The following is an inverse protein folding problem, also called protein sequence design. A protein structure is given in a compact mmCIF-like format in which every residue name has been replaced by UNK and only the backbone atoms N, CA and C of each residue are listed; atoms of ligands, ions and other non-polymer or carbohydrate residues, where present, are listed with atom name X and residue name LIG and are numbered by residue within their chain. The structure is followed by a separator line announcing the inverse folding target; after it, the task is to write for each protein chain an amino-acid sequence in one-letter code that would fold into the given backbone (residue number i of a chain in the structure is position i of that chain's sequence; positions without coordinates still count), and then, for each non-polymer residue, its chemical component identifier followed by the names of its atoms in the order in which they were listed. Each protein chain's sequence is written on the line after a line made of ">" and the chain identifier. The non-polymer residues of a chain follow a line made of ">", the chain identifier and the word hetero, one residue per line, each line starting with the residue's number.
data_IF_337771174231
#
_entry.id   IF_337771174231
#
_cell.length_a   1.000
_cell.length_b   1.000
_cell.length_c   1.000
_cell.angle_alpha   90.00
_cell.angle_beta   90.00
_cell.angle_gamma   90.00
#
_symmetry.space_group_name_H-M   'P 1'
#
loop_
_entity.id
_entity.type
_entity.pdbx_description
1 polymer ?
#
# COMPACT_ATOMS: atom_id res chain seq x y z
N UNK A 1 -65.76 2.80 -52.75
CA UNK A 1 -66.19 1.60 -51.88
C UNK A 1 -64.86 0.46 -51.54
N UNK A 2 -64.50 -0.59 -50.63
CA UNK A 2 -63.96 -1.44 -50.15
C UNK A 2 -62.67 -0.50 -49.30
N UNK A 3 -62.61 -1.61 -48.81
CA UNK A 3 -62.07 -1.49 -47.31
C UNK A 3 -60.80 -2.77 -47.20
N UNK A 4 -59.86 -2.30 -46.25
CA UNK A 4 -58.89 -3.27 -45.72
C UNK A 4 -57.75 -3.90 -46.74
N UNK A 5 -56.88 -4.06 -46.39
CA UNK A 5 -55.75 -4.14 -45.25
C UNK A 5 -54.35 -4.01 -45.45
N UNK A 6 -53.87 -3.24 -44.14
CA UNK A 6 -52.10 -3.73 -44.33
C UNK A 6 -51.19 -2.56 -43.92
N UNK A 7 -51.28 -2.95 -42.61
CA UNK A 7 -50.65 -1.75 -41.42
C UNK A 7 -48.60 -2.10 -41.98
N UNK A 8 -48.47 -1.15 -42.51
CA UNK A 8 -46.88 -0.68 -41.77
C UNK A 8 -45.93 -0.62 -40.53
N UNK A 9 -45.41 -1.24 -40.09
CA UNK A 9 -44.57 -0.62 -39.07
C UNK A 9 -43.09 -1.39 -39.26
N UNK A 10 -42.45 -0.29 -39.54
CA UNK A 10 -40.72 -0.21 -39.60
C UNK A 10 -40.46 -1.16 -39.09
N UNK A 11 -39.10 -1.41 -39.74
CA UNK A 11 -37.50 -1.97 -39.32
C UNK A 11 -36.71 -1.26 -38.48
N UNK A 12 -36.42 -1.39 -37.26
CA UNK A 12 -35.59 -0.63 -37.14
C UNK A 12 -33.62 -1.04 -36.92
N UNK A 13 -33.43 -0.34 -37.63
CA UNK A 13 -31.56 -0.45 -38.03
C UNK A 13 -30.77 -0.69 -36.85
N UNK A 14 -29.97 -1.46 -36.32
CA UNK A 14 -29.51 -2.27 -35.56
C UNK A 14 -27.70 -0.75 -35.08
N UNK A 15 -27.77 -0.34 -34.23
CA UNK A 15 -26.10 0.37 -34.21
C UNK A 15 -25.30 -0.49 -33.99
N UNK A 16 -24.29 0.11 -34.48
CA UNK A 16 -22.48 -0.47 -34.97
C UNK A 16 -21.07 -0.66 -34.11
N UNK A 17 -22.49 -0.67 -32.63
CA UNK A 17 -21.08 -1.18 -31.06
C UNK A 17 -21.60 -1.08 -30.34
N UNK A 18 -22.64 -2.56 -31.01
CA UNK A 18 -22.94 -3.87 -30.68
C UNK A 18 -21.46 -4.45 -31.66
N UNK A 19 -20.91 -4.78 -30.45
CA UNK A 19 -19.49 -5.49 -30.98
C UNK A 19 -19.86 -7.24 -30.41
N UNK A 20 -19.80 -8.10 -31.79
CA UNK A 20 -19.35 -9.54 -31.35
C UNK A 20 -18.79 -10.04 -30.52
N UNK A 21 -17.91 -9.12 -30.07
CA UNK A 21 -17.16 -9.39 -29.00
C UNK A 21 -17.63 -9.88 -27.75
N UNK A 22 -18.44 -9.21 -26.98
CA UNK A 22 -19.41 -9.57 -25.92
C UNK A 22 -19.81 -10.96 -25.72
N UNK A 23 -20.46 -11.40 -26.58
CA UNK A 23 -21.32 -12.01 -26.61
C UNK A 23 -19.87 -13.64 -27.09
N UNK A 24 -19.05 -13.43 -27.97
CA UNK A 24 -18.25 -14.37 -27.73
C UNK A 24 -17.26 -14.30 -26.56
N UNK A 25 -17.28 -13.64 -25.79
CA UNK A 25 -16.21 -13.89 -24.72
C UNK A 25 -17.07 -14.17 -23.43
N UNK A 26 -18.66 -14.38 -23.35
CA UNK A 26 -19.44 -14.45 -22.53
C UNK A 26 -20.02 -16.17 -23.05
N UNK A 27 -19.89 -16.39 -24.12
CA UNK A 27 -20.11 -17.62 -24.73
C UNK A 27 -19.46 -18.35 -24.29
N UNK A 28 -17.96 -17.81 -24.79
CA UNK A 28 -16.50 -18.69 -24.59
C UNK A 28 -16.39 -19.08 -22.56
N UNK A 29 -16.71 -17.89 -21.99
CA UNK A 29 -16.90 -18.08 -20.25
C UNK A 29 -17.96 -19.44 -20.00
N UNK A 30 -19.16 -18.97 -20.85
CA UNK A 30 -20.14 -20.33 -20.81
C UNK A 30 -20.36 -21.79 -21.45
N UNK A 31 -19.03 -21.58 -22.47
CA UNK A 31 -18.99 -23.12 -23.31
C UNK A 31 -18.16 -23.56 -23.84
N UNK A 32 -16.56 -23.14 -23.62
CA UNK A 32 -15.35 -22.92 -24.15
C UNK A 32 -14.22 -23.47 -23.31
N UNK A 33 -13.75 -24.46 -23.91
CA UNK A 33 -12.60 -25.20 -23.29
C UNK A 33 -11.26 -24.18 -22.32
N UNK A 34 -11.21 -23.03 -22.69
CA UNK A 34 -10.20 -22.07 -22.01
C UNK A 34 -11.07 -21.17 -21.95
N UNK A 35 -10.08 -20.07 -20.95
CA UNK A 35 -10.32 -18.34 -21.47
C UNK A 35 -8.97 -17.38 -21.55
N UNK A 36 -8.91 -16.30 -22.39
CA UNK A 36 -8.02 -16.01 -22.64
C UNK A 36 -7.73 -14.75 -21.42
N UNK A 37 -6.41 -13.95 -21.27
CA UNK A 37 -6.22 -13.27 -20.87
C UNK A 37 -7.08 -12.10 -21.25
N UNK A 38 -6.75 -11.62 -22.46
CA UNK A 38 -7.34 -10.47 -23.31
C UNK A 38 -9.20 -10.52 -23.41
N UNK A 39 -9.40 -12.53 -22.93
CA UNK A 39 -11.27 -12.00 -22.62
C UNK A 39 -10.98 -11.59 -21.37
N UNK A 40 -10.59 -11.85 -20.61
CA UNK A 40 -10.86 -11.44 -18.96
C UNK A 40 -10.52 -9.78 -18.87
N UNK A 41 -9.36 -9.81 -19.61
CA UNK A 41 -9.14 -7.43 -19.65
C UNK A 41 -10.53 -7.08 -20.44
N UNK A 42 -11.41 -8.10 -21.50
CA UNK A 42 -11.93 -7.07 -22.25
C UNK A 42 -13.29 -7.22 -21.57
N UNK A 43 -13.61 -8.50 -20.37
CA UNK A 43 -14.69 -8.40 -19.74
C UNK A 43 -14.48 -7.13 -18.64
N UNK A 44 -13.55 -7.03 -18.11
CA UNK A 44 -12.98 -5.92 -16.99
C UNK A 44 -13.19 -5.15 -16.94
N UNK A 45 -13.17 -4.14 -18.33
CA UNK A 45 -12.88 -2.98 -18.97
C UNK A 45 -14.36 -2.91 -20.01
N UNK A 46 -15.24 -3.93 -19.87
CA UNK A 46 -16.79 -3.59 -20.28
C UNK A 46 -17.46 -2.65 -19.33
N UNK A 47 -18.97 -2.22 -20.19
CA UNK A 47 -19.45 -1.22 -19.24
C UNK A 47 -20.52 -2.39 -18.71
N UNK A 48 -20.29 -1.52 -16.87
CA UNK A 48 -21.36 -1.51 -15.77
C UNK A 48 -22.58 -1.56 -15.77
N UNK A 49 -23.57 -1.93 -15.95
CA UNK A 49 -25.31 -1.17 -15.81
C UNK A 49 -25.26 -1.09 -14.32
N UNK A 50 -25.18 0.03 -13.44
CA UNK A 50 -25.91 0.65 -12.17
C UNK A 50 -27.10 0.47 -11.92
N UNK A 51 -27.86 -0.76 -11.93
CA UNK A 51 -29.09 -0.79 -11.19
C UNK A 51 -29.61 -1.57 -9.84
N UNK A 52 -30.56 -0.99 -9.42
CA UNK A 52 -31.32 -1.82 -8.54
C UNK A 52 -30.18 -1.02 -6.98
N UNK A 53 -29.76 -2.32 -6.00
CA UNK A 53 -29.30 -1.81 -4.98
C UNK A 53 -28.16 -1.53 -5.37
N UNK A 54 -27.22 -1.33 -6.35
CA UNK A 54 -25.95 -0.93 -6.92
C UNK A 54 -26.11 0.30 -7.76
N UNK A 55 -27.24 1.15 -7.49
CA UNK A 55 -27.70 2.99 -8.55
C UNK A 55 -26.57 3.29 -7.62
N UNK A 56 -26.27 4.60 -8.67
CA UNK A 56 -25.39 5.59 -8.42
C UNK A 56 -25.99 6.79 -7.87
N UNK A 57 -25.49 7.37 -6.75
CA UNK A 57 -25.85 9.03 -5.96
C UNK A 57 -25.33 9.66 -6.53
N UNK A 58 -26.29 10.37 -7.60
CA UNK A 58 -25.66 11.79 -7.90
C UNK A 58 -26.05 12.81 -7.44
N UNK A 59 -24.87 13.47 -7.38
CA UNK A 59 -24.62 14.81 -6.80
C UNK A 59 -26.07 15.91 -6.90
N UNK A 60 -25.47 16.00 -8.31
CA UNK A 60 -26.87 16.71 -8.74
C UNK A 60 -28.38 16.82 -9.29
N UNK A 61 -28.90 15.34 -8.58
CA UNK A 61 -29.89 15.35 -8.71
C UNK A 61 -30.80 14.66 -7.14
N UNK A 62 -29.59 14.66 -6.48
CA UNK A 62 -29.65 14.67 -4.91
C UNK A 62 -30.28 13.24 -4.56
N UNK A 63 -30.19 12.35 -5.05
CA UNK A 63 -30.92 10.68 -4.97
C UNK A 63 -30.05 9.35 -6.01
N UNK A 64 -30.35 8.65 -5.69
CA UNK A 64 -30.08 7.46 -6.38
C UNK A 64 -30.47 7.47 -8.09
N UNK A 65 -29.63 7.00 -8.33
CA UNK A 65 -30.31 6.88 -10.22
C UNK A 65 -29.25 5.70 -10.88
N UNK A 66 -29.94 5.38 -11.81
CA UNK A 66 -29.62 4.25 -13.26
C UNK A 66 -28.34 4.74 -13.71
N UNK A 67 -27.33 3.94 -14.05
CA UNK A 67 -25.90 4.64 -14.62
C UNK A 67 -25.30 3.59 -15.08
N UNK A 68 -24.32 4.03 -16.01
CA UNK A 68 -23.42 2.89 -16.42
C UNK A 68 -22.11 3.25 -16.37
N UNK A 69 -21.03 2.48 -15.44
CA UNK A 69 -20.06 2.39 -15.22
C UNK A 69 -18.92 2.14 -16.44
N UNK A 70 -18.28 3.08 -17.06
CA UNK A 70 -16.98 2.25 -17.36
C UNK A 70 -15.32 3.18 -16.71
N UNK A 71 -14.69 1.96 -17.37
CA UNK A 71 -13.23 1.54 -16.33
C UNK A 71 -12.69 2.22 -18.17
N UNK A 72 -11.26 3.04 -18.04
CA UNK A 72 -10.47 3.00 -18.80
C UNK A 72 -9.10 3.46 -18.44
N UNK A 73 -8.02 2.89 -18.62
CA UNK A 73 -5.94 3.28 -18.63
C UNK A 73 -6.18 5.04 -19.00
N UNK A 74 -5.97 5.55 -18.00
CA UNK A 74 -5.18 7.15 -18.08
C UNK A 74 -4.55 7.16 -18.29
N UNK A 75 -3.54 6.13 -17.56
CA UNK A 75 -1.68 6.20 -17.59
C UNK A 75 -1.37 4.77 -17.62
N UNK A 76 -0.40 4.30 -18.63
CA UNK A 76 0.38 3.18 -18.55
C UNK A 76 1.32 2.91 -17.60
N UNK A 77 1.45 1.85 -16.40
CA UNK A 77 2.41 2.03 -15.74
C UNK A 77 3.57 1.18 -16.44
N UNK A 78 4.86 1.24 -15.86
CA UNK A 78 6.05 0.28 -16.37
C UNK A 78 5.96 -0.65 -16.08
N UNK A 79 5.42 -1.21 -14.89
CA UNK A 79 5.36 -2.70 -14.17
C UNK A 79 3.94 -2.57 -14.15
N UNK A 80 3.26 -3.49 -15.12
CA UNK A 80 1.87 -4.03 -14.82
C UNK A 80 1.29 -4.95 -14.03
N UNK A 81 0.79 -4.73 -13.21
CA UNK A 81 0.27 -6.11 -12.12
C UNK A 81 -0.87 -6.55 -12.84
N UNK A 82 -1.13 -7.87 -12.62
CA UNK A 82 -2.73 -8.45 -12.99
C UNK A 82 -2.64 -9.10 -11.77
N UNK A 83 -4.26 -9.31 -11.39
CA UNK A 83 -4.09 -10.40 -10.09
C UNK A 83 -5.72 -11.10 -11.05
N UNK A 84 -5.78 -11.92 -11.07
CA UNK A 84 -6.67 -13.01 -11.88
C UNK A 84 -7.27 -13.32 -10.37
N UNK A 85 -8.96 -12.91 -10.72
CA UNK A 85 -9.91 -12.51 -8.93
C UNK A 85 -10.15 -14.72 -9.22
N UNK A 86 -9.22 -15.60 -8.50
CA UNK A 86 -9.85 -17.11 -8.31
C UNK A 86 -10.87 -17.73 -7.37
N UNK A 87 -10.38 -16.49 -5.99
CA UNK A 87 -11.64 -17.08 -5.12
C UNK A 87 -12.75 -15.65 -4.96
N UNK A 88 -13.56 -16.39 -4.42
CA UNK A 88 -15.37 -16.36 -4.80
C UNK A 88 -15.69 -16.60 -3.12
N UNK A 89 -15.85 -15.14 -2.20
CA UNK A 89 -16.36 -14.99 -0.92
C UNK A 89 -18.17 -15.51 -1.20
N UNK A 90 -18.66 -16.42 -1.26
CA UNK A 90 -19.88 -16.81 -1.01
C UNK A 90 -20.54 -16.77 0.25
N UNK A 91 -21.12 -15.68 1.10
CA UNK A 91 -21.45 -15.60 2.56
C UNK A 91 -22.77 -15.44 1.97
N UNK A 92 -23.23 -15.15 1.44
CA UNK A 92 -24.99 -14.65 1.05
C UNK A 92 -25.58 -14.06 -0.21
N UNK A 93 -25.70 -14.52 -1.20
CA UNK A 93 -26.80 -13.88 -1.81
C UNK A 93 -27.96 -14.70 -2.72
N UNK A 94 -28.88 -14.84 -2.42
CA UNK A 94 -30.09 -15.83 -2.62
C UNK A 94 -30.01 -16.30 -4.66
N UNK A 95 -29.64 -17.21 -4.90
CA UNK A 95 -30.66 -18.09 -6.10
C UNK A 95 -30.68 -19.25 -5.90
N UNK A 96 -31.96 -19.96 -5.55
CA UNK A 96 -32.37 -21.49 -5.41
C UNK A 96 -31.59 -22.22 -6.29
N UNK A 97 -31.14 -23.46 -5.88
CA UNK A 97 -30.68 -24.43 -6.70
C UNK A 97 -30.41 -25.57 -5.27
N UNK A 98 -31.27 -26.30 -4.83
CA UNK A 98 -31.11 -27.51 -3.67
C UNK A 98 -29.96 -28.18 -4.15
N UNK A 99 -28.99 -27.97 -3.64
CA UNK A 99 -28.08 -29.39 -3.67
C UNK A 99 -26.84 -29.07 -1.99
N UNK A 100 -27.65 -30.04 -0.67
CA UNK A 100 -27.12 -30.37 0.09
C UNK A 100 -26.01 -29.51 1.33
N UNK A 101 -26.72 -29.26 2.45
CA UNK A 101 -25.73 -28.94 3.34
C UNK A 101 -24.47 -29.65 3.69
N UNK A 102 -23.57 -29.25 3.27
CA UNK A 102 -22.35 -29.10 3.76
C UNK A 102 -20.75 -28.55 3.93
N UNK A 103 -20.49 -27.58 4.84
CA UNK A 103 -19.44 -26.58 4.12
C UNK A 103 -19.69 -25.57 3.16
N UNK A 104 -19.85 -24.42 3.70
CA UNK A 104 -19.27 -23.49 2.66
C UNK A 104 -18.19 -23.35 2.05
N UNK A 105 -18.11 -24.16 1.73
CA UNK A 105 -16.69 -24.22 0.77
C UNK A 105 -15.90 -23.14 -0.23
N UNK A 106 -14.99 -22.18 0.52
CA UNK A 106 -14.33 -21.33 -0.60
C UNK A 106 -13.42 -22.03 -1.67
N UNK A 107 -14.13 -22.33 -2.76
CA UNK A 107 -13.68 -23.11 -3.89
C UNK A 107 -12.83 -22.17 -4.90
N UNK A 108 -11.80 -22.88 -5.17
CA UNK A 108 -10.38 -22.10 -6.17
C UNK A 108 -11.20 -22.02 -7.40
N UNK A 109 -11.60 -20.71 -8.48
CA UNK A 109 -11.93 -21.23 -9.85
C UNK A 109 -10.43 -21.59 -10.52
N UNK A 110 -10.73 -22.99 -11.12
CA UNK A 110 -10.22 -23.88 -12.12
C UNK A 110 -10.00 -24.01 -13.21
N UNK A 111 -10.84 -22.52 -13.47
CA UNK A 111 -10.62 -22.22 -15.13
C UNK A 111 -9.39 -21.89 -15.56
N UNK A 112 -8.72 -22.39 -16.78
CA UNK A 112 -7.45 -22.10 -17.06
C UNK A 112 -7.32 -20.92 -18.38
N UNK A 113 -6.83 -19.45 -17.45
CA UNK A 113 -6.44 -18.93 -18.29
C UNK A 113 -4.98 -19.13 -19.51
N UNK A 114 -5.20 -18.67 -20.64
CA UNK A 114 -4.06 -18.27 -20.97
C UNK A 114 -3.40 -16.74 -21.14
N UNK A 115 -2.07 -16.64 -20.91
CA UNK A 115 -2.11 -15.48 -21.19
C UNK A 115 -0.39 -15.49 -21.54
N UNK A 116 -0.09 -14.59 -22.52
CA UNK A 116 1.08 -14.53 -23.56
C UNK A 116 2.06 -14.08 -23.31
N UNK A 117 3.18 -14.65 -23.29
CA UNK A 117 4.42 -13.98 -22.78
C UNK A 117 5.16 -12.97 -23.24
N UNK A 118 4.96 -12.56 -24.39
CA UNK A 118 5.23 -11.67 -25.05
C UNK A 118 3.93 -10.77 -26.20
N UNK A 119 3.95 -9.28 -26.14
CA UNK A 119 2.93 -8.35 -27.24
C UNK A 119 1.99 -8.47 -26.28
N UNK A 120 1.94 -8.48 -25.35
CA UNK A 120 0.27 -8.15 -24.49
C UNK A 120 0.06 -6.40 -24.75
N UNK A 121 -0.89 -6.02 -25.72
CA UNK A 121 -1.44 -5.39 -26.44
C UNK A 121 -2.48 -4.74 -25.40
N UNK A 122 -2.65 -3.33 -24.53
CA UNK A 122 -3.29 -2.74 -23.90
C UNK A 122 -4.28 -0.81 -24.31
N UNK A 123 -3.78 -0.99 -26.21
CA UNK A 123 -4.27 0.03 -26.49
C UNK A 123 -5.60 -0.24 -26.89
N UNK A 124 -6.35 -1.32 -27.00
CA UNK A 124 -7.66 -1.18 -26.46
C UNK A 124 -8.49 -1.08 -25.11
N UNK A 125 -7.92 -0.65 -24.25
CA UNK A 125 -8.22 -0.57 -22.82
C UNK A 125 -8.15 0.78 -22.14
N UNK A 126 -7.02 1.87 -23.33
CA UNK A 126 -6.66 2.84 -22.89
C UNK A 126 -7.41 4.34 -23.52
N UNK A 127 -7.82 5.36 -22.76
CA UNK A 127 -8.53 6.42 -23.01
C UNK A 127 -7.70 7.04 -24.26
N UNK A 128 -8.28 7.51 -24.81
CA UNK A 128 -8.32 8.56 -26.85
C UNK A 128 -6.75 9.39 -26.71
N UNK A 129 -6.39 10.03 -25.46
CA UNK A 129 -5.18 11.27 -25.55
C UNK A 129 -4.19 10.08 -25.06
N UNK A 130 -4.09 8.86 -24.63
CA UNK A 130 -2.89 7.90 -24.53
C UNK A 130 -2.71 7.13 -25.81
N UNK A 131 -3.74 6.75 -26.55
CA UNK A 131 -3.43 6.55 -28.19
C UNK A 131 -2.88 7.46 -29.08
N UNK A 132 -2.84 8.91 -28.73
CA UNK A 132 -2.75 9.43 -29.73
C UNK A 132 -1.14 10.10 -29.31
N UNK A 133 -0.54 9.50 -28.42
CA UNK A 133 0.94 10.32 -27.89
C UNK A 133 2.01 9.20 -28.21
N UNK A 134 1.93 8.46 -29.29
CA UNK A 134 3.23 7.12 -29.54
C UNK A 134 3.40 6.32 -28.69
N UNK A 135 2.47 6.36 -27.29
CA UNK A 135 2.91 5.73 -25.86
C UNK A 135 2.67 4.11 -26.53
N UNK A 136 3.98 3.13 -26.59
CA UNK A 136 3.95 2.11 -26.70
C UNK A 136 3.11 1.31 -25.60
N UNK A 137 1.73 0.72 -26.32
CA UNK A 137 1.07 0.15 -25.26
C UNK A 137 1.60 -1.45 -25.26
N UNK A 138 2.23 -2.08 -25.70
CA UNK A 138 2.90 -3.18 -25.52
C UNK A 138 3.55 -3.76 -24.38
N UNK A 139 3.73 -5.22 -23.84
CA UNK A 139 4.03 -5.57 -22.41
C UNK A 139 4.44 -6.93 -23.01
N UNK A 140 5.38 -7.22 -21.69
CA UNK A 140 5.74 -9.05 -21.91
C UNK A 140 6.12 -9.13 -20.41
N UNK A 141 5.74 -10.34 -20.37
CA UNK A 141 5.75 -10.96 -19.25
C UNK A 141 7.34 -11.22 -18.66
N UNK A 142 7.15 -10.79 -17.37
CA UNK A 142 8.72 -10.42 -16.80
C UNK A 142 8.55 -11.57 -15.77
N UNK A 143 7.25 -11.91 -15.02
CA UNK A 143 6.82 -12.82 -13.82
C UNK A 143 5.84 -12.84 -13.26
N UNK A 144 5.65 -14.13 -12.71
CA UNK A 144 3.88 -14.65 -12.49
C UNK A 144 4.61 -15.59 -11.04
N UNK A 145 3.13 -15.05 -10.28
CA UNK A 145 3.01 -16.56 -9.27
C UNK A 145 1.85 -17.41 -9.47
N UNK A 146 1.90 -18.31 -9.45
CA UNK A 146 1.16 -19.58 -9.18
C UNK A 146 0.72 -19.83 -7.86
N UNK A 147 -0.58 -20.63 -7.38
CA UNK A 147 -1.38 -20.31 -6.36
C UNK A 147 -1.37 -22.36 -6.49
N UNK A 148 -1.01 -23.28 -5.89
CA UNK A 148 -1.53 -24.73 -5.92
C UNK A 148 -2.30 -24.52 -4.54
N UNK A 149 -3.21 -25.23 -5.03
CA UNK A 149 -4.33 -25.71 -3.70
C UNK A 149 -5.70 -25.05 -3.72
N UNK A 150 -6.84 -25.61 -3.20
CA UNK A 150 -7.99 -25.59 -3.52
C UNK A 150 -8.53 -24.49 -2.14
N UNK A 151 -8.62 -24.02 -1.94
CA UNK A 151 -8.76 -22.92 -0.74
C UNK A 151 -7.77 -21.76 -0.64
N UNK A 152 -8.55 -20.72 -0.43
CA UNK A 152 -8.04 -19.15 -0.24
C UNK A 152 -6.89 -19.58 1.13
N UNK A 153 -7.59 -20.25 2.27
CA UNK A 153 -6.81 -20.16 3.25
C UNK A 153 -5.66 -21.60 3.49
N UNK A 154 -5.61 -21.72 2.55
CA UNK A 154 -4.03 -23.13 2.62
C UNK A 154 -3.51 -23.19 0.98
N UNK A 155 -2.51 -23.11 0.84
CA UNK A 155 -1.90 -23.46 -0.29
C UNK A 155 -0.65 -23.33 -0.40
N UNK A 156 -0.01 -23.49 -1.44
CA UNK A 156 1.30 -23.20 -2.22
C UNK A 156 1.81 -22.28 -2.87
N UNK A 157 2.67 -21.24 -2.74
CA UNK A 157 3.40 -20.57 -3.98
C UNK A 157 4.26 -20.51 -4.10
N UNK A 158 4.54 -20.45 -5.83
CA UNK A 158 5.14 -20.70 -6.21
C UNK A 158 5.35 -18.98 -7.39
N UNK A 159 6.95 -19.00 -7.64
CA UNK A 159 7.53 -17.94 -8.45
C UNK A 159 7.77 -17.96 -9.18
N UNK A 160 7.50 -17.78 -10.80
CA UNK A 160 8.23 -18.14 -12.19
C UNK A 160 8.98 -16.48 -12.60
N UNK A 161 9.85 -16.68 -12.68
CA UNK A 161 10.99 -15.41 -13.46
C UNK A 161 11.76 -15.71 -14.61
N UNK A 162 11.47 -14.67 -15.42
CA UNK A 162 12.79 -14.16 -16.65
C UNK A 162 14.10 -13.81 -15.84
N UNK A 163 14.83 -14.38 -15.81
CA UNK A 163 15.98 -13.39 -15.67
C UNK A 163 16.55 -12.73 -17.17
N UNK A 164 17.27 -11.28 -16.84
CA UNK A 164 17.32 -10.18 -17.49
C UNK A 164 18.76 -10.96 -18.25
N UNK A 165 19.68 -11.49 -17.46
CA UNK A 165 21.00 -11.48 -17.75
C UNK A 165 21.41 -12.88 -19.06
N UNK A 166 20.52 -14.12 -18.82
CA UNK A 166 20.66 -15.14 -19.38
C UNK A 166 19.34 -15.28 -20.36
N UNK A 167 18.08 -14.59 -20.20
CA UNK A 167 16.92 -14.42 -20.47
C UNK A 167 15.87 -15.65 -20.14
N UNK A 168 16.48 -16.72 -19.53
CA UNK A 168 15.73 -17.71 -19.71
C UNK A 168 14.58 -17.65 -18.46
N UNK A 169 14.10 -18.56 -18.10
CA UNK A 169 13.06 -18.54 -17.37
C UNK A 169 13.25 -19.46 -16.00
N UNK A 170 12.79 -19.44 -14.98
CA UNK A 170 13.24 -20.20 -13.58
C UNK A 170 11.86 -19.88 -12.76
N UNK A 171 11.57 -21.53 -12.26
CA UNK A 171 10.66 -21.70 -10.78
C UNK A 171 11.29 -21.65 -9.77
N UNK A 172 11.18 -20.70 -9.00
CA UNK A 172 11.42 -20.45 -7.88
C UNK A 172 10.58 -21.00 -6.26
N UNK A 173 10.74 -22.22 -5.97
CA UNK A 173 10.09 -23.40 -5.08
C UNK A 173 10.90 -22.85 -3.51
N UNK A 174 10.41 -22.19 -2.96
CA UNK A 174 11.20 -21.88 -1.76
C UNK A 174 12.75 -21.40 -1.79
N UNK A 175 13.59 -22.59 -1.33
CA UNK A 175 15.21 -22.52 -1.55
C UNK A 175 14.86 -23.97 -2.89
N UNK A 176 14.27 -24.16 -3.75
CA UNK A 176 14.79 -24.90 -4.84
C UNK A 176 14.58 -23.86 -6.11
N UNK A 177 15.59 -23.60 -7.26
CA UNK A 177 15.46 -22.83 -8.48
C UNK A 177 15.55 -23.85 -9.55
N UNK A 178 14.91 -23.63 -10.18
CA UNK A 178 14.90 -24.78 -11.46
C UNK A 178 14.15 -23.93 -12.80
N UNK A 179 15.31 -24.17 -13.75
CA UNK A 179 15.43 -23.50 -15.50
C UNK A 179 14.12 -24.35 -15.85
N UNK A 180 13.37 -23.33 -16.39
CA UNK A 180 12.30 -23.63 -17.45
C UNK A 180 12.40 -23.53 -18.89
N UNK A 181 12.04 -24.03 -19.90
CA UNK A 181 11.66 -23.51 -21.43
C UNK A 181 10.48 -22.67 -21.37
N UNK A 182 9.98 -21.78 -22.10
CA UNK A 182 8.92 -20.96 -22.75
C UNK A 182 7.39 -22.05 -22.82
N UNK A 183 7.92 -22.83 -23.20
CA UNK A 183 6.74 -23.98 -23.56
C UNK A 183 6.16 -24.49 -22.32
N UNK A 184 7.17 -25.05 -21.12
CA UNK A 184 6.74 -25.48 -19.74
C UNK A 184 5.85 -24.25 -19.18
N UNK A 185 6.35 -22.44 -18.79
CA UNK A 185 6.00 -21.49 -18.77
C UNK A 185 4.39 -21.25 -18.57
N UNK A 186 3.99 -21.27 -20.53
CA UNK A 186 2.94 -21.09 -20.75
C UNK A 186 1.57 -22.42 -20.49
N UNK A 187 2.62 -23.37 -19.90
CA UNK A 187 0.98 -24.53 -19.25
C UNK A 187 0.77 -24.46 -17.87
N UNK A 188 1.49 -23.57 -16.84
CA UNK A 188 1.44 -22.83 -15.86
C UNK A 188 -0.14 -22.51 -15.86
N UNK A 189 -0.35 -22.44 -14.35
CA UNK A 189 -1.81 -21.68 -14.19
C UNK A 189 -1.18 -19.89 -13.35
N UNK A 190 -1.32 -19.21 -13.30
CA UNK A 190 -1.04 -18.16 -13.03
C UNK A 190 -2.40 -17.76 -12.15
N UNK A 191 -1.42 -17.01 -11.24
CA UNK A 191 -2.74 -15.97 -9.79
C UNK A 191 -2.17 -14.47 -10.06
N UNK A 192 -0.97 -13.92 -9.98
CA UNK A 192 -1.04 -13.09 -10.53
C UNK A 192 0.16 -12.80 -11.36
N UNK A 193 0.06 -11.91 -12.38
CA UNK A 193 1.22 -11.50 -13.27
C UNK A 193 1.55 -10.34 -13.61
N UNK A 194 3.27 -10.93 -13.66
CA UNK A 194 3.86 -8.69 -13.77
C UNK A 194 4.22 -8.94 -15.04
N UNK A 195 3.92 -7.63 -16.03
CA UNK A 195 4.16 -7.37 -16.94
C UNK A 195 4.63 -6.18 -16.97
N UNK A 196 6.18 -6.14 -17.91
CA UNK A 196 6.92 -5.03 -18.38
C UNK A 196 6.45 -4.39 -19.59
N UNK A 197 6.86 -3.14 -19.72
CA UNK A 197 6.10 -2.28 -20.71
C UNK A 197 7.11 -2.46 -21.77
N UNK A 198 7.01 -2.68 -23.09
CA UNK A 198 8.22 -3.34 -23.62
C UNK A 198 8.96 -1.31 -24.33
N UNK A 199 10.10 -1.20 -24.21
CA UNK A 199 10.90 -0.02 -24.62
C UNK A 199 10.94 0.22 -26.09
N UNK A 200 11.49 1.41 -26.65
CA UNK A 200 12.07 1.60 -27.60
C UNK A 200 13.27 1.08 -28.14
N UNK A 201 13.27 1.05 -29.59
CA UNK A 201 14.67 1.23 -30.06
C UNK A 201 15.42 1.95 -29.73
N UNK A 202 14.94 3.36 -29.98
CA UNK A 202 15.82 4.41 -29.68
C UNK A 202 16.14 4.29 -28.14
N UNK A 203 15.40 3.68 -27.30
CA UNK A 203 16.01 3.00 -25.34
C UNK A 203 16.79 2.49 -25.61
N UNK A 204 16.52 1.38 -26.44
CA UNK A 204 17.92 0.29 -26.71
C UNK A 204 19.57 0.72 -27.21
N UNK A 205 19.29 1.68 -28.15
CA UNK A 205 20.13 2.31 -28.76
C UNK A 205 21.29 3.55 -27.60
N UNK A 206 20.41 3.78 -26.84
CA UNK A 206 20.93 4.23 -25.28
C UNK A 206 21.37 3.90 -24.49
N UNK A 207 20.77 2.63 -24.13
CA UNK A 207 22.01 2.30 -22.94
C UNK A 207 22.82 1.66 -23.68
N UNK A 208 22.98 0.56 -25.12
CA UNK A 208 24.24 0.81 -25.70
C UNK A 208 25.32 1.71 -25.84
N UNK A 209 24.97 3.02 -25.90
CA UNK A 209 25.77 4.08 -26.07
C UNK A 209 25.94 4.20 -24.09
N UNK A 210 25.44 4.25 -23.20
CA UNK A 210 25.78 3.86 -22.23
C UNK A 210 26.98 3.18 -21.91
N UNK A 211 27.00 1.83 -22.01
CA UNK A 211 27.89 1.01 -22.07
C UNK A 211 28.78 0.78 -22.35
N UNK A 212 29.06 1.25 -23.86
CA UNK A 212 30.42 1.82 -24.41
C UNK A 212 30.86 3.08 -23.94
N UNK A 213 30.04 3.67 -23.56
CA UNK A 213 31.15 5.11 -22.72
C UNK A 213 31.31 4.61 -21.36
N UNK A 214 30.84 3.87 -20.33
CA UNK A 214 31.06 3.37 -19.46
C UNK A 214 32.41 2.20 -19.61
N UNK A 215 32.64 1.58 -20.57
CA UNK A 215 33.88 0.54 -21.05
C UNK A 215 35.21 1.75 -21.46
N UNK A 216 34.79 2.53 -22.13
CA UNK A 216 35.82 3.66 -22.57
C UNK A 216 36.91 4.44 -21.19
N UNK A 217 35.67 5.01 -20.50
CA UNK A 217 36.18 5.34 -18.68
C UNK A 217 36.81 4.28 -18.63
N UNK A 218 36.67 2.77 -17.60
CA UNK A 218 37.60 2.23 -17.27
C UNK A 218 38.37 1.66 -17.93
N UNK A 219 38.59 1.72 -19.46
CA UNK A 219 39.91 1.47 -20.12
C UNK A 219 40.75 2.49 -20.26
N UNK A 220 40.61 4.00 -19.87
CA UNK A 220 41.11 5.27 -19.42
C UNK A 220 41.49 5.36 -18.03
N UNK A 221 41.17 5.20 -17.20
CA UNK A 221 41.25 5.07 -15.66
C UNK A 221 42.40 3.78 -15.30
N UNK A 222 42.49 2.50 -16.26
CA UNK A 222 43.38 2.00 -16.37
C UNK A 222 44.92 2.40 -17.08
N UNK A 223 44.87 3.32 -17.73
CA UNK A 223 46.11 3.43 -18.46
C UNK A 223 46.43 4.83 -18.19
N UNK A 224 46.13 5.55 -17.28
CA UNK A 224 46.65 6.93 -17.03
C UNK A 224 47.12 7.61 -15.56
N UNK A 225 46.22 6.07 -14.64
CA UNK A 225 46.42 7.67 -13.36
C UNK A 225 46.15 8.72 -13.06
N UNK A 226 45.31 8.91 -13.74
CA UNK A 226 44.69 10.04 -13.61
C UNK A 226 44.10 10.49 -12.46
N UNK A 227 44.41 11.37 -11.08
CA UNK A 227 43.63 11.34 -10.01
C UNK A 227 42.45 12.56 -10.05
N UNK A 228 42.31 13.50 -11.24
CA UNK A 228 41.57 14.16 -11.49
C UNK A 228 40.46 14.45 -12.97
N UNK A 229 39.53 13.44 -13.05
CA UNK A 229 38.53 13.74 -13.96
C UNK A 229 37.33 14.13 -13.49
N UNK A 230 36.76 15.70 -13.75
CA UNK A 230 35.46 15.72 -13.30
C UNK A 230 34.51 14.92 -13.29
N UNK A 231 34.05 14.38 -12.04
CA UNK A 231 32.96 13.19 -11.73
C UNK A 231 31.39 13.99 -10.97
N UNK A 232 30.53 13.28 -11.72
CA UNK A 232 29.21 13.87 -11.40
C UNK A 232 28.79 12.31 -10.48
N UNK A 233 27.83 12.38 -9.50
CA UNK A 233 27.05 11.93 -8.47
C UNK A 233 25.71 11.61 -8.95
N UNK A 234 25.27 10.39 -9.49
CA UNK A 234 24.09 10.56 -9.84
C UNK A 234 23.10 8.85 -9.20
N UNK A 235 22.14 8.94 -9.25
CA UNK A 235 21.05 8.09 -8.47
C UNK A 235 21.49 6.68 -9.01
N UNK A 236 21.59 5.68 -8.07
CA UNK A 236 21.54 4.61 -8.86
C UNK A 236 20.03 3.75 -9.00
N UNK A 237 19.05 4.15 -8.02
CA UNK A 237 17.89 4.04 -8.55
C UNK A 237 17.28 4.17 -9.90
N UNK A 238 17.69 5.60 -10.07
CA UNK A 238 17.44 6.09 -11.56
C UNK A 238 18.29 5.48 -12.48
N UNK A 239 19.85 5.15 -12.32
CA UNK A 239 20.16 4.06 -13.26
C UNK A 239 19.71 2.78 -13.15
N UNK A 240 19.06 2.21 -12.23
CA UNK A 240 18.31 1.18 -12.34
C UNK A 240 16.92 1.17 -13.09
N UNK A 241 16.15 2.16 -12.64
CA UNK A 241 14.90 2.72 -13.81
C UNK A 241 15.49 3.11 -15.52
N UNK A 242 16.53 3.22 -15.91
CA UNK A 242 16.95 3.51 -17.26
C UNK A 242 17.43 1.99 -18.00
N UNK A 243 17.96 1.34 -16.94
CA UNK A 243 18.01 -0.51 -17.38
C UNK A 243 17.04 -0.98 -17.47
N UNK A 244 16.06 -1.04 -17.11
CA UNK A 244 14.57 -1.67 -16.79
C UNK A 244 13.49 -1.23 -17.71
N UNK A 245 13.40 0.30 -17.34
CA UNK A 245 11.87 1.20 -17.84
C UNK A 245 11.95 1.26 -19.26
N UNK A 246 10.59 1.39 -20.00
CA UNK A 246 10.47 1.56 -20.95
C UNK A 246 11.02 3.06 -21.20
N UNK A 247 10.88 4.06 -20.36
CA UNK A 247 11.15 5.52 -20.52
C UNK A 247 11.86 5.66 -18.29
N UNK A 248 13.20 6.07 -18.36
CA UNK A 248 13.48 6.23 -16.85
C UNK A 248 12.95 7.72 -16.35
N UNK A 249 12.55 8.57 -16.96
CA UNK A 249 12.05 9.91 -16.65
C UNK A 249 13.75 10.89 -16.58
N UNK A 250 13.14 11.92 -15.97
CA UNK A 250 14.34 12.56 -15.98
C UNK A 250 15.44 12.53 -14.56
N UNK A 251 16.49 12.74 -14.84
CA UNK A 251 17.27 12.58 -13.88
C UNK A 251 17.06 12.97 -12.96
N UNK A 252 16.57 12.21 -11.38
CA UNK A 252 16.39 12.80 -10.33
C UNK A 252 17.73 11.93 -9.22
N UNK A 253 18.15 12.82 -8.51
CA UNK A 253 18.94 12.71 -7.40
C UNK A 253 18.26 12.65 -5.88
N UNK A 254 17.25 12.66 -5.83
CA UNK A 254 16.13 12.86 -4.21
C UNK A 254 16.06 12.00 -3.51
N UNK A 255 16.56 10.43 -4.07
CA UNK A 255 16.27 9.61 -3.10
C UNK A 255 17.68 9.60 -2.34
N UNK A 256 18.91 10.08 -2.58
CA UNK A 256 20.17 10.94 -1.38
C UNK A 256 20.69 11.92 -1.61
N UNK A 257 19.44 13.26 -1.71
CA UNK A 257 19.66 14.40 -2.12
C UNK A 257 18.58 14.94 -1.53
N UNK A 258 18.85 15.82 -0.66
CA UNK A 258 17.57 16.62 0.17
C UNK A 258 16.81 17.64 -0.82
N UNK A 259 15.85 18.78 -1.22
CA UNK A 259 15.51 19.54 -1.97
C UNK A 259 16.24 20.48 -1.86
N UNK A 260 17.46 20.81 -0.95
CA UNK A 260 18.31 21.85 -0.99
C UNK A 260 19.69 21.59 -1.57
N UNK A 261 19.93 20.31 -2.52
CA UNK A 261 20.50 19.54 -3.71
C UNK A 261 22.04 19.27 -2.57
N UNK A 262 21.38 18.74 -1.05
CA UNK A 262 22.71 18.28 0.29
C UNK A 262 22.39 16.95 0.20
N UNK A 263 23.12 16.18 0.61
CA UNK A 263 22.46 15.33 1.78
C UNK A 263 21.42 15.12 2.13
N UNK A 264 20.63 13.63 2.21
CA UNK A 264 19.81 13.79 3.42
C UNK A 264 20.63 12.69 4.25
N UNK A 265 19.81 13.97 5.28
CA UNK A 265 20.45 13.07 6.96
C UNK A 265 20.42 11.20 6.90
N UNK A 266 19.17 11.16 6.75
CA UNK A 266 18.51 9.61 6.97
C UNK A 266 19.48 8.60 5.75
N UNK A 267 20.18 8.95 4.59
CA UNK A 267 20.55 8.45 4.02
C UNK A 267 22.19 8.32 4.00
N UNK A 268 22.89 9.37 5.27
CA UNK A 268 24.30 9.98 5.10
C UNK A 268 25.47 8.47 5.80
N UNK A 269 24.84 7.66 6.34
CA UNK A 269 25.56 6.35 6.54
C UNK A 269 25.97 5.44 6.01
N UNK A 270 24.83 5.13 5.11
CA UNK A 270 24.64 4.68 3.88
C UNK A 270 24.87 5.20 2.59
N UNK A 271 25.53 6.03 2.63
CA UNK A 271 25.63 7.11 1.24
C UNK A 271 25.67 6.38 -0.18
N UNK A 272 26.66 5.96 -0.28
CA UNK A 272 27.33 4.90 -1.25
C UNK A 272 26.69 3.76 -1.82
N UNK A 273 25.60 3.57 -0.89
CA UNK A 273 24.59 2.47 -1.56
C UNK A 273 23.38 3.04 -3.06
N UNK A 274 23.33 4.30 -2.69
CA UNK A 274 22.52 5.39 -3.43
C UNK A 274 23.07 6.33 -4.56
N UNK A 275 24.27 6.06 -4.56
CA UNK A 275 24.44 7.11 -5.79
C UNK A 275 25.85 5.84 -6.83
N UNK A 276 26.11 6.19 -7.90
CA UNK A 276 27.28 5.81 -8.41
C UNK A 276 28.11 7.33 -9.10
N UNK A 277 29.10 7.06 -9.46
CA UNK A 277 30.21 8.15 -9.92
C UNK A 277 30.37 8.09 -11.37
N UNK A 278 29.67 9.18 -12.00
CA UNK A 278 30.32 9.12 -14.02
C UNK A 278 30.89 9.90 -14.10
N UNK A 279 31.46 10.06 -15.17
CA UNK A 279 32.16 11.02 -15.94
C UNK A 279 32.04 12.42 -16.55
N UNK A 280 31.97 13.13 -16.92
CA UNK A 280 31.56 14.36 -17.68
C UNK A 280 30.71 13.89 -18.75
N UNK A 281 31.30 13.00 -19.50
CA UNK A 281 31.23 12.77 -21.11
C UNK A 281 30.10 12.08 -20.72
N UNK A 282 29.63 10.86 -19.67
CA UNK A 282 28.59 9.77 -19.59
C UNK A 282 27.13 11.05 -18.98
N UNK A 283 27.31 12.02 -18.39
CA UNK A 283 26.82 13.06 -17.42
C UNK A 283 26.23 13.74 -18.33
N UNK A 284 26.84 14.34 -19.26
CA UNK A 284 26.16 15.15 -20.46
C UNK A 284 25.30 14.68 -21.32
N UNK A 285 25.83 13.52 -21.81
CA UNK A 285 25.24 12.28 -22.69
C UNK A 285 24.00 12.24 -22.19
N UNK A 286 23.43 11.67 -20.94
CA UNK A 286 22.00 11.32 -20.05
C UNK A 286 21.94 12.63 -19.78
N UNK A 287 22.44 13.92 -19.36
CA UNK A 287 21.20 15.44 -18.84
C UNK A 287 20.89 15.65 -20.45
N UNK A 288 21.16 16.02 -21.50
CA UNK A 288 20.79 16.22 -22.61
C UNK A 288 19.93 15.32 -23.34
N UNK A 289 19.73 13.69 -23.22
CA UNK A 289 18.31 12.97 -23.49
C UNK A 289 17.33 13.22 -22.45
N UNK A 290 17.39 13.13 -21.28
CA UNK A 290 16.23 12.76 -20.12
C UNK A 290 16.43 14.44 -19.33
N UNK A 291 17.22 15.60 -19.08
CA UNK A 291 16.60 16.37 -18.48
C UNK A 291 17.05 16.18 -16.82
N UNK A 292 16.68 16.91 -16.40
CA UNK A 292 16.63 17.12 -14.80
C UNK A 292 17.38 17.48 -14.46
N UNK A 293 17.90 17.46 -12.96
CA UNK A 293 18.97 18.03 -12.42
C UNK A 293 18.37 18.31 -11.13
N UNK A 294 19.48 19.02 -9.56
CA UNK A 294 20.59 19.47 -10.23
C UNK A 294 21.63 18.38 -10.24
N UNK A 295 22.92 18.77 -11.43
CA UNK A 295 24.28 17.98 -11.29
C UNK A 295 24.58 18.21 -9.94
N UNK A 296 25.21 16.81 -9.72
CA UNK A 296 25.93 16.64 -8.24
C UNK A 296 27.27 16.50 -8.82
N UNK A 297 28.04 17.76 -8.29
CA UNK A 297 29.65 17.32 -8.63
C UNK A 297 30.37 17.14 -6.96
N UNK A 298 29.35 17.34 -6.02
CA UNK A 298 29.88 17.67 -4.68
C UNK A 298 29.14 17.54 -3.69
N UNK A 299 28.99 16.50 -2.62
CA UNK A 299 28.44 16.08 -1.47
C UNK A 299 28.72 16.86 -0.30
N UNK A 300 27.75 17.41 -0.09
CA UNK A 300 27.82 18.00 1.26
C UNK A 300 26.02 17.65 1.97
N UNK A 301 26.85 17.95 3.40
CA UNK A 301 25.24 18.12 4.50
C UNK A 301 24.69 19.27 4.91
N UNK A 302 23.44 18.85 4.82
CA UNK A 302 22.11 19.69 4.48
C UNK A 302 22.01 20.52 6.39
N UNK A 303 22.50 21.46 6.70
CA UNK A 303 22.56 21.99 7.95
C UNK A 303 20.90 22.13 7.80
N UNK A 304 19.91 22.78 7.59
CA UNK A 304 18.64 23.03 7.65
C UNK A 304 17.96 21.40 8.10
N UNK A 305 18.40 20.20 6.73
CA UNK A 305 17.67 18.99 6.73
C UNK A 305 17.97 18.52 8.02
N UNK A 306 19.87 18.57 8.68
CA UNK A 306 20.46 18.08 9.69
C UNK A 306 19.59 18.07 10.83
N UNK A 307 19.36 19.44 11.04
CA UNK A 307 18.63 20.14 12.61
C UNK A 307 17.50 19.27 12.67
N UNK A 308 16.36 19.40 11.45
CA UNK A 308 15.51 18.39 11.57
C UNK A 308 15.41 17.35 11.85
N UNK A 309 16.35 16.53 11.51
CA UNK A 309 16.12 14.97 11.20
C UNK A 309 17.07 14.65 12.86
N UNK A 310 17.59 15.57 13.29
CA UNK A 310 18.13 15.53 14.85
C UNK A 310 17.02 15.69 15.60
N UNK A 311 16.56 16.45 15.72
CA UNK A 311 15.26 17.04 15.95
C UNK A 311 13.83 16.15 16.04
N UNK A 312 13.65 15.16 14.75
CA UNK A 312 13.01 14.26 14.71
C UNK A 312 13.51 12.66 15.93
N UNK A 313 14.74 12.65 15.68
CA UNK A 313 15.35 11.92 16.25
C UNK A 313 15.20 11.69 17.72
N UNK A 314 15.61 13.08 18.15
CA UNK A 314 15.43 13.43 19.51
C UNK A 314 13.93 12.95 20.25
N UNK A 315 13.16 13.28 19.59
CA UNK A 315 11.24 13.33 19.43
C UNK A 315 11.36 11.90 19.45
N UNK A 316 11.49 11.36 18.67
CA UNK A 316 11.01 9.33 18.36
C UNK A 316 11.59 8.78 19.75
N UNK A 317 13.03 8.92 20.07
CA UNK A 317 13.61 8.51 21.38
C UNK A 317 13.32 8.85 22.58
N UNK A 318 12.68 10.37 22.80
CA UNK A 318 11.52 11.13 24.09
C UNK A 318 10.83 9.93 24.19
N UNK A 319 9.78 10.36 22.80
CA UNK A 319 8.42 9.65 22.90
C UNK A 319 8.33 8.06 23.72
N UNK A 320 9.40 6.87 22.79
CA UNK A 320 9.54 5.83 23.39
C UNK A 320 9.65 5.68 24.66
N UNK A 321 10.87 6.43 25.30
CA UNK A 321 11.37 6.09 26.62
C UNK A 321 10.05 6.51 27.21
N UNK A 322 9.76 7.61 27.05
CA UNK A 322 8.26 8.06 28.34
C UNK A 322 6.98 7.00 27.97
N UNK A 323 6.83 6.70 27.15
CA UNK A 323 6.04 5.57 26.24
C UNK A 323 5.82 4.53 27.42
N UNK A 324 7.31 3.43 27.18
CA UNK A 324 7.48 2.52 27.52
C UNK A 324 7.79 2.59 28.87
N UNK A 325 8.18 4.06 29.78
CA UNK A 325 8.41 4.42 31.14
C UNK A 325 6.65 4.14 31.73
N UNK A 326 5.86 4.97 31.05
CA UNK A 326 4.73 4.87 31.67
C UNK A 326 4.00 3.58 31.58
N UNK A 327 4.30 3.05 30.49
CA UNK A 327 3.56 1.25 30.19
C UNK A 327 3.63 0.26 31.44
N UNK A 328 5.42 0.56 31.67
CA UNK A 328 5.61 0.09 33.05
C UNK A 328 5.23 0.08 34.20
N UNK A 329 5.19 1.46 34.36
CA UNK A 329 4.52 2.01 35.58
C UNK A 329 2.78 1.39 35.46
N UNK A 330 2.36 1.69 34.89
CA UNK A 330 0.48 1.30 34.53
C UNK A 330 0.41 0.14 34.90
N UNK A 331 1.39 -1.23 34.10
CA UNK A 331 1.30 -2.50 33.97
C UNK A 331 1.79 -3.17 35.93
N UNK A 332 2.77 -1.97 36.56
CA UNK A 332 3.50 -2.23 37.89
C UNK A 332 2.34 -1.57 39.06
N UNK A 333 1.71 -0.41 38.72
CA UNK A 333 0.75 -0.29 39.80
C UNK A 333 -0.76 -1.25 39.41
N UNK A 334 -1.19 -1.67 38.65
CA UNK A 334 -2.54 -2.54 37.92
C UNK A 334 -2.11 -4.10 38.41
N UNK A 335 -0.73 -4.24 38.84
CA UNK A 335 -1.14 -5.95 39.41
C UNK A 335 -0.64 -5.45 41.16
N UNK A 336 0.05 -4.50 41.86
CA UNK A 336 0.20 -4.59 43.08
C UNK A 336 -0.82 -3.03 43.73
N UNK A 337 -1.01 -1.82 42.97
CA UNK A 337 -1.73 -1.49 43.79
C UNK A 337 -2.85 -0.71 42.76
N UNK A 338 -4.19 -1.91 42.13
CA UNK A 338 -4.88 -1.70 41.17
C UNK A 338 -6.11 0.01 41.39
N UNK A 339 -6.00 0.23 42.36
CA UNK A 339 -6.87 0.96 43.00
C UNK A 339 -6.58 2.57 42.34
N UNK A 340 -5.01 2.68 41.94
CA UNK A 340 -4.82 4.07 41.68
C UNK A 340 -3.96 4.39 40.18
N UNK A 341 -5.21 3.25 39.96
CA UNK A 341 -5.06 3.11 37.58
C UNK A 341 -6.35 3.47 37.56
N UNK A 342 -6.94 3.99 36.05
CA UNK A 342 -8.11 4.25 35.85
C UNK A 342 -8.69 2.83 35.60
N UNK A 343 -8.06 1.80 34.88
CA UNK A 343 -8.69 0.56 35.03
C UNK A 343 -9.11 -0.27 35.77
N UNK A 344 -9.25 -0.17 37.70
CA UNK A 344 -10.10 -0.52 38.37
C UNK A 344 -11.22 0.03 38.11
N UNK A 345 -11.39 1.25 38.01
CA UNK A 345 -12.75 2.49 37.80
C UNK A 345 -13.24 2.32 36.62
N UNK A 346 -12.82 2.11 35.25
CA UNK A 346 -13.28 2.66 34.07
C UNK A 346 -12.63 1.41 33.10
N UNK A 347 -13.84 1.13 32.18
CA UNK A 347 -13.41 0.00 30.74
C UNK A 347 -11.92 0.74 30.12
N UNK A 348 -11.20 -0.48 29.30
CA UNK A 348 -10.03 -0.47 28.46
C UNK A 348 -10.14 0.91 27.57
N UNK A 349 -9.35 1.44 27.00
CA UNK A 349 -9.10 2.68 26.43
C UNK A 349 -8.67 1.82 25.30
N UNK A 350 -9.65 2.16 23.53
CA UNK A 350 -9.24 1.93 22.08
C UNK A 350 -8.80 2.39 21.26
N UNK A 351 -8.03 2.30 20.57
CA UNK A 351 -6.62 2.64 20.04
C UNK A 351 -6.89 2.25 18.51
N UNK A 352 -6.93 3.02 17.53
CA UNK A 352 -6.98 2.17 15.82
C UNK A 352 -5.43 1.22 15.83
N UNK A 353 -5.79 0.72 15.68
CA UNK A 353 -4.72 -0.03 14.83
C UNK A 353 -4.13 0.38 13.86
N UNK A 354 -4.20 1.13 12.81
CA UNK A 354 -3.88 1.66 11.74
C UNK A 354 -2.83 2.68 12.76
N UNK A 355 -3.36 3.52 13.27
CA UNK A 355 -2.72 4.72 14.08
C UNK A 355 -1.55 4.17 14.71
N UNK A 356 -2.03 3.04 15.76
CA UNK A 356 -0.89 2.90 16.35
C UNK A 356 0.17 2.01 15.77
N UNK A 357 0.27 1.37 14.65
CA UNK A 357 1.08 0.61 14.31
C UNK A 357 2.17 1.64 13.27
N UNK A 358 1.14 2.43 12.62
CA UNK A 358 2.22 3.71 12.47
C UNK A 358 2.90 4.55 13.14
N UNK A 359 2.29 4.58 14.66
CA UNK A 359 3.42 5.40 15.76
C UNK A 359 4.31 4.81 16.00
N UNK A 360 4.33 2.96 15.74
CA UNK A 360 5.26 1.99 16.34
C UNK A 360 6.05 2.44 15.20
N UNK A 361 5.74 2.40 13.83
CA UNK A 361 6.97 2.43 12.46
C UNK A 361 7.41 3.82 12.56
N UNK A 362 7.02 4.95 13.24
CA UNK A 362 8.02 5.97 13.63
C UNK A 362 8.83 5.93 14.96
N UNK A 363 8.78 5.41 15.59
CA UNK A 363 9.45 5.03 16.74
C UNK A 363 10.79 4.61 16.51
N UNK A 364 10.09 3.53 15.84
CA UNK A 364 11.18 2.27 15.53
C UNK A 364 12.10 2.32 14.49
N UNK A 365 11.66 3.85 13.94
CA UNK A 365 12.20 4.64 12.48
C UNK A 365 12.59 4.30 11.33
N UNK A 366 11.18 3.15 11.47
CA UNK A 366 10.92 2.53 9.72
C UNK A 366 9.90 3.82 8.83
N UNK A 367 9.25 5.02 9.60
CA UNK A 367 8.68 5.87 9.07
C UNK A 367 9.61 7.23 9.23
N UNK A 368 9.49 8.06 8.37
CA UNK A 368 10.25 9.62 8.93
C UNK A 368 9.32 10.33 9.54
N UNK A 369 7.87 10.47 8.98
CA UNK A 369 6.81 11.17 9.54
C UNK A 369 5.98 10.61 10.68
N UNK A 370 5.81 11.77 11.57
CA UNK A 370 4.56 11.17 12.61
C UNK A 370 3.20 10.73 12.07
N UNK A 371 2.75 10.01 12.98
CA UNK A 371 1.38 9.41 12.23
C UNK A 371 0.37 10.43 12.15
N UNK A 372 0.71 11.56 13.04
CA UNK A 372 -0.69 12.58 12.84
C UNK A 372 -1.51 11.95 13.68
N UNK A 373 -2.69 13.18 14.19
CA UNK A 373 -3.71 12.92 14.99
C UNK A 373 -4.44 11.55 15.15
N UNK A 374 -4.77 11.26 16.31
CA UNK A 374 -5.52 9.92 16.67
C UNK A 374 -6.56 9.83 15.63
N UNK A 375 -7.33 9.15 15.32
CA UNK A 375 -8.60 9.08 14.37
C UNK A 375 -9.07 7.45 14.39
N UNK A 376 -9.91 7.69 15.83
CA UNK A 376 -10.93 6.56 16.16
C UNK A 376 -12.05 6.19 16.06
N UNK A 377 -12.37 7.63 15.04
CA UNK A 377 -14.36 7.59 14.66
C UNK A 377 -14.62 6.48 13.42
N UNK A 378 -13.29 5.34 13.25
CA UNK A 378 -14.25 3.73 12.32
C UNK A 378 -14.40 3.03 13.71
N UNK A 379 -14.05 3.54 14.57
CA UNK A 379 -14.26 2.56 15.95
C UNK A 379 -16.07 2.39 16.67
N UNK A 380 -16.17 3.53 16.13
CA UNK A 380 -17.60 3.80 16.11
C UNK A 380 -18.98 3.96 15.37
N UNK A 381 -19.55 2.86 15.57
CA UNK A 381 -20.87 2.54 14.58
C UNK A 381 -22.48 3.29 15.40
N UNK A 382 -22.93 3.86 14.28
CA UNK A 382 -24.16 4.45 14.89
C UNK A 382 -25.20 3.46 14.71
N UNK A 383 -26.31 3.80 15.32
CA UNK A 383 -27.35 2.96 15.80
C UNK A 383 -28.27 3.30 14.13
N UNK A 384 -29.00 2.32 14.08
CA UNK A 384 -30.07 2.60 12.71
C UNK A 384 -30.68 3.50 12.82
N UNK A 385 -31.42 3.99 13.73
CA UNK A 385 -31.85 5.76 13.95
C UNK A 385 -30.77 6.31 14.04
N UNK A 386 -29.83 6.60 14.13
CA UNK A 386 -28.68 7.28 13.86
C UNK A 386 -28.35 7.91 15.28
N UNK A 387 -29.36 7.64 16.31
CA UNK A 387 -29.01 8.91 17.43
C UNK A 387 -28.05 7.89 18.67
N UNK A 388 -27.65 7.19 18.40
CA UNK A 388 -26.42 6.27 19.39
C UNK A 388 -25.26 5.87 18.94
N UNK A 389 -24.09 6.40 19.57
CA UNK A 389 -22.88 5.23 19.10
C UNK A 389 -22.79 4.53 19.90
N UNK A 390 -22.43 3.13 19.21
CA UNK A 390 -21.62 1.96 19.95
C UNK A 390 -20.87 1.50 19.59
N UNK A 391 -19.57 1.02 20.10
CA UNK A 391 -18.25 0.20 19.96
C UNK A 391 -18.18 -0.62 19.14
N UNK A 392 -17.49 -0.53 18.38
CA UNK A 392 -17.31 -1.66 17.12
C UNK A 392 -16.32 -2.91 17.95
N UNK A 393 -16.43 -3.81 18.22
CA UNK A 393 -15.86 -4.88 18.46
C UNK A 393 -15.27 -5.47 17.05
N UNK A 394 -13.90 -5.18 16.87
CA UNK A 394 -13.82 -5.65 16.12
C UNK A 394 -11.81 -5.97 16.01
N UNK A 395 -11.12 -6.61 14.97
CA UNK A 395 -9.85 -6.40 14.84
C UNK A 395 -8.85 -5.26 14.71
N UNK A 396 -9.73 -4.80 14.25
CA UNK A 396 -8.48 -3.20 13.81
C UNK A 396 -8.73 -2.19 15.24
N UNK A 397 -9.14 -2.63 16.10
CA UNK A 397 -8.49 -1.86 17.55
C UNK A 397 -7.38 -2.73 18.12
N UNK A 398 -7.05 -1.57 19.44
CA UNK A 398 -5.68 -2.26 20.56
C UNK A 398 -6.18 -1.28 21.66
N UNK A 399 -6.36 -2.16 22.66
CA UNK A 399 -6.69 -1.78 23.77
C UNK A 399 -5.64 -1.40 24.85
N UNK A 400 -5.79 -0.08 25.22
CA UNK A 400 -5.13 0.54 25.80
C UNK A 400 -5.42 0.95 27.37
N UNK A 401 -4.45 1.00 28.62
CA UNK A 401 -4.87 1.95 29.95
C UNK A 401 -4.94 3.25 29.24
N UNK A 402 -6.04 4.36 29.99
CA UNK A 402 -6.47 5.93 30.09
C UNK A 402 -5.36 6.61 29.91
N UNK A 403 -3.97 6.13 30.80
CA UNK A 403 -2.99 6.37 31.01
C UNK A 403 -2.79 6.67 30.28
N UNK A 404 -2.13 5.65 28.88
CA UNK A 404 -1.33 5.51 27.53
C UNK A 404 -2.14 6.34 26.64
N UNK A 405 -3.61 6.64 26.51
CA UNK A 405 -4.41 6.57 25.84
C UNK A 405 -4.32 8.77 26.07
N UNK A 406 -4.29 9.01 27.20
CA UNK A 406 -3.94 10.48 27.50
C UNK A 406 -2.63 11.11 26.60
N UNK A 407 -1.14 10.21 26.90
CA UNK A 407 -0.63 10.52 26.86
C UNK A 407 -0.32 10.37 25.41
N UNK A 408 -0.92 9.67 24.36
CA UNK A 408 -1.06 9.78 22.85
C UNK A 408 -1.76 10.81 22.41
N UNK A 409 -2.67 11.64 23.59
CA UNK A 409 -3.75 12.80 23.07
C UNK A 409 -2.84 13.98 23.32
N UNK A 410 -2.29 13.98 24.20
CA UNK A 410 -1.28 15.13 24.56
C UNK A 410 -0.37 15.09 23.96
N UNK A 411 0.11 14.00 23.14
CA UNK A 411 1.30 14.64 22.22
C UNK A 411 0.67 14.97 20.64
N UNK A 412 -0.21 13.98 20.53
CA UNK A 412 -0.67 13.96 19.16
C UNK A 412 -1.99 15.00 18.58
N UNK A 413 -2.75 15.06 19.91
CA UNK A 413 -4.13 15.64 19.38
C UNK A 413 -4.83 14.40 19.24
N UNK A 414 -6.61 14.71 18.31
CA UNK A 414 -7.41 14.00 17.95
C UNK A 414 -8.09 13.30 18.28
N UNK A 415 -9.08 12.55 17.77
CA UNK A 415 -10.39 11.96 19.12
C UNK A 415 -10.68 10.90 18.19
N UNK A 416 -12.01 10.43 18.40
CA UNK A 416 -12.80 10.46 19.53
C UNK A 416 -12.37 9.78 20.80
N UNK A 417 -11.94 9.86 22.11
CA UNK A 417 -11.86 8.60 23.47
C UNK A 417 -12.76 7.49 23.19
N UNK A 418 -12.53 6.38 23.06
CA UNK A 418 -13.49 5.28 22.71
C UNK A 418 -13.10 4.49 23.71
N UNK A 419 -13.84 3.62 24.72
CA UNK A 419 -13.60 2.73 25.51
C UNK A 419 -14.28 1.23 25.32
N UNK A 420 -13.59 0.66 25.35
CA UNK A 420 -13.90 -0.72 24.82
C UNK A 420 -15.27 -1.40 26.07
N UNK A 421 -16.30 -1.06 25.38
CA UNK A 421 -17.29 -1.68 26.10
C UNK A 421 -18.58 -1.46 25.31
N UNK A 422 -19.24 -2.83 26.02
CA UNK A 422 -20.87 -3.31 25.55
C UNK A 422 -21.97 -2.07 25.74
N UNK A 423 -23.22 -1.88 24.49
CA UNK A 423 -24.39 -1.04 24.66
C UNK A 423 -23.46 -0.05 23.85
N UNK A 424 -24.58 1.48 24.60
CA UNK A 424 -24.06 2.74 23.45
C UNK A 424 -23.18 3.31 24.23
N UNK A 425 -21.89 3.74 23.74
CA UNK A 425 -20.91 4.35 23.92
C UNK A 425 -21.06 5.49 24.43
N UNK A 426 -20.86 6.35 25.81
CA UNK A 426 -20.95 7.30 26.63
C UNK A 426 -20.55 8.76 25.35
N UNK A 427 -21.21 10.24 25.39
CA UNK A 427 -21.00 11.12 24.92
C UNK A 427 -19.41 11.47 25.59
N UNK A 428 -18.94 12.78 25.07
CA UNK A 428 -18.14 13.64 25.45
C UNK A 428 -18.15 13.76 26.72
N UNK A 429 -19.19 14.23 26.88
CA UNK A 429 -19.75 14.95 28.44
C UNK A 429 -20.14 13.97 29.52
N UNK A 430 -20.64 12.78 28.91
CA UNK A 430 -20.69 11.96 29.38
C UNK A 430 -19.44 11.15 30.45
N UNK A 431 -18.37 10.93 29.78
CA UNK A 431 -16.87 10.68 29.73
C UNK A 431 -16.68 11.27 30.75
N UNK A 432 -16.71 12.77 30.83
CA UNK A 432 -15.80 13.64 31.69
C UNK A 432 -16.37 13.08 32.60
N UNK A 433 -17.63 13.43 32.94
CA UNK A 433 -18.42 13.15 34.47
C UNK A 433 -18.36 12.04 35.33
N UNK A 434 -17.95 11.36 34.28
CA UNK A 434 -17.17 9.72 34.67
C UNK A 434 -16.00 9.56 35.12
N UNK A 435 -14.84 10.11 34.56
CA UNK A 435 -13.89 10.74 35.09
C UNK A 435 -13.42 11.26 36.27
N UNK A 436 -14.15 12.51 36.05
CA UNK A 436 -14.65 13.16 37.52
C UNK A 436 -14.73 12.88 38.59
N UNK A 437 -15.59 11.34 38.63
CA UNK A 437 -16.05 10.78 39.60
C UNK A 437 -15.14 9.84 40.43
N UNK A 438 -13.69 9.64 39.13
CA UNK A 438 -12.68 8.66 39.71
C UNK A 438 -12.03 9.12 39.78
N UNK A 439 -10.95 10.22 39.57
CA UNK A 439 -9.87 11.68 39.50
C UNK A 439 -10.04 11.59 41.02
N UNK A 440 -10.75 12.19 42.15
CA UNK A 440 -11.18 12.01 44.22
C UNK A 440 -9.95 10.31 44.67
N UNK A 441 -10.93 9.33 44.02
CA UNK A 441 -10.66 7.97 44.27
C UNK A 441 -9.26 7.04 44.21
N UNK A 442 -8.95 7.78 43.06
CA UNK A 442 -7.39 7.59 42.80
C UNK A 442 -5.99 8.46 43.28
N UNK A 443 -6.82 9.46 43.65
CA UNK A 443 -5.98 10.41 44.42
C UNK A 443 -5.93 10.27 45.82
N UNK A 444 -7.11 9.66 46.48
CA UNK A 444 -7.11 9.09 47.48
C UNK A 444 -6.38 7.56 48.22
N UNK A 445 -6.37 7.02 46.79
CA UNK A 445 -5.82 5.51 47.20
C UNK A 445 -4.21 5.99 46.50
N UNK A 446 -4.00 7.34 46.12
CA UNK A 446 -2.40 7.47 45.54
C UNK A 446 -1.37 8.11 47.34
N UNK A 447 -2.89 8.86 47.90
CA UNK A 447 -2.62 9.38 49.50
C UNK A 447 -1.98 8.16 50.36
N UNK A 448 -3.08 7.27 50.52
CA UNK A 448 -3.23 5.90 51.29
C UNK A 448 -2.30 5.51 51.08
N UNK A 449 -1.37 5.15 49.59
CA UNK A 449 -0.34 4.44 49.10
C UNK A 449 1.07 4.87 49.92
N UNK A 450 0.97 6.17 49.86
CA UNK A 450 2.61 7.25 50.14
C UNK A 450 2.37 7.12 51.97
N UNK A 451 1.02 7.22 52.50
CA UNK A 451 0.97 6.93 54.04
C UNK A 451 1.65 5.62 54.73
N UNK A 452 1.11 4.79 53.74
CA UNK A 452 1.35 3.24 53.68
C UNK A 452 2.66 2.54 53.66
N UNK A 453 3.73 3.45 53.21
CA UNK A 453 4.67 3.32 52.60
C UNK A 453 5.52 3.75 53.91
N UNK A 454 5.89 4.35 54.41
CA UNK A 454 6.50 5.31 55.30
C UNK A 454 7.21 3.80 56.56
N UNK A 455 6.30 2.69 56.29
CA UNK A 455 6.72 1.41 56.94
C UNK A 455 7.40 0.61 56.12
N UNK A 456 7.19 0.16 55.10
CA UNK A 456 7.62 -1.38 54.36
C UNK A 456 7.41 -1.64 53.13
N UNK A 457 7.75 -0.65 52.09
CA UNK A 457 8.22 -1.05 50.95
C UNK A 457 9.62 -0.55 50.17
N UNK A 458 10.30 -1.54 49.16
CA UNK A 458 11.46 -1.21 48.64
C UNK A 458 11.51 -0.28 47.19
N UNK A 459 12.66 0.69 48.04
CA UNK A 459 12.59 2.13 46.85
C UNK A 459 12.50 1.96 45.31
N UNK A 460 13.23 0.91 45.16
CA UNK A 460 13.42 0.96 43.15
C UNK A 460 11.59 1.11 43.30
N UNK A 461 10.89 0.21 43.70
CA UNK A 461 9.50 0.15 43.29
C UNK A 461 8.51 1.48 43.28
N UNK A 462 8.52 2.47 44.30
CA UNK A 462 8.10 3.70 44.48
C UNK A 462 9.07 4.63 43.42
N UNK A 463 9.94 5.01 42.84
CA UNK A 463 10.73 5.56 41.84
C UNK A 463 9.88 4.97 40.27
N UNK A 464 9.85 4.02 40.09
CA UNK A 464 8.77 3.08 39.25
C UNK A 464 7.37 3.33 38.89
N UNK A 465 6.71 4.16 39.68
CA UNK A 465 5.59 4.75 39.98
C UNK A 465 5.08 5.80 40.15
N UNK A 466 5.56 6.45 40.68
CA UNK A 466 5.14 7.73 40.78
C UNK A 466 6.16 8.96 39.81
N UNK A 467 5.67 9.96 39.46
CA UNK A 467 5.86 10.74 38.60
C UNK A 467 7.67 11.37 39.27
N UNK A 468 8.51 11.40 38.52
CA UNK A 468 9.36 12.75 39.24
C UNK A 468 9.17 13.82 39.13
N UNK A 469 9.21 14.41 40.22
CA UNK A 469 8.89 15.56 40.20
C UNK A 469 10.09 16.20 39.70
N UNK A 470 9.79 16.99 38.53
CA UNK A 470 11.21 17.53 37.63
C UNK A 470 11.24 18.96 38.78
N UNK A 471 12.25 18.68 39.39
CA UNK A 471 13.67 19.83 40.02
C UNK A 471 13.35 21.00 38.97
N UNK A 472 12.77 22.26 39.24
CA UNK A 472 12.36 23.50 38.93
C UNK A 472 13.32 23.96 38.04
#
# INVERSE_FOLDING_TARGET
>A
MSVANGGYSSVWQWPWWFGLGWLRSVYAYLFGGSVSLMDALSAFFSPDDLRGENMYSCEKCSKLRNGVKMCKITQLPEILCIHLKRFRHDASYSSKVIVSLTSIAKSKVSTSVTFPVCDLDLSPFVTQSVRTQEKKTLYDLCAFVSHQGSTADSGHYLAYCRNEVDNNWYEFDDTIVTRLEVADVMGKEAYVLFYQRRGSDDMERVRERVRQLLEREESHRNKLQLKFTSHYYISREWLHRLSTFSHPGSITNHDFLCRHAQILPSRAADLADYYATVDAQLWEFLHKKFGGGPACTELHYCPKCQAEYQWLRCKRDAEFTAFKALDARVKTASRYYPAITYAYYLPPNAISKCWISKWGAFVDGDELEPPGPIDNSALLVRSPDESTLHFRASSHHVQISRELWLFFRSVYGGGPEVFCMNGIHPTEEEVAEMVAKVEPSIAEALQAMRNSQERNVPSTLLSAMLPQECAT
#
